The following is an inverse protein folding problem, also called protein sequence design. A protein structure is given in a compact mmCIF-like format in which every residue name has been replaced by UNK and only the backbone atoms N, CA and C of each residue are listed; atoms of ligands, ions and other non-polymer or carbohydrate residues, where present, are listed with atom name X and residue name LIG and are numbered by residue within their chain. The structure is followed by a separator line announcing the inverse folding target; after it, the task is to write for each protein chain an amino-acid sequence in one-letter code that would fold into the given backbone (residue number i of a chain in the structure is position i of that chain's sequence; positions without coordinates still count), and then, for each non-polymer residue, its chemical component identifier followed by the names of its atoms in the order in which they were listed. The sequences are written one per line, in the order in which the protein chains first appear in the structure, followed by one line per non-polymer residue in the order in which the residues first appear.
data_IF_785756726980
#
_entry.id   IF_785756726980
#
_cell.length_a   1.000
_cell.length_b   1.000
_cell.length_c   1.000
_cell.angle_alpha   90.00
_cell.angle_beta   90.00
_cell.angle_gamma   90.00
#
_symmetry.space_group_name_H-M   'P 1'
#
loop_
_entity.id
_entity.type
_entity.pdbx_description
1 polymer ?
#
# COMPACT_ATOMS: atom_id res chain seq x y z
N UNK A 1 -19.16 9.10 8.36
CA UNK A 1 -18.64 7.89 8.02
C UNK A 1 -18.36 7.97 6.34
N UNK A 2 -17.30 8.51 5.92
CA UNK A 2 -17.48 9.19 4.49
C UNK A 2 -15.95 9.51 4.42
N UNK A 3 -14.87 8.80 5.06
CA UNK A 3 -13.68 10.01 5.17
C UNK A 3 -12.82 8.81 4.56
N UNK A 4 -13.14 7.50 4.46
CA UNK A 4 -11.90 6.38 3.63
C UNK A 4 -11.60 6.76 2.45
N UNK A 5 -12.60 6.56 1.59
CA UNK A 5 -13.03 6.77 0.04
C UNK A 5 -12.33 8.25 -0.40
N UNK A 6 -12.75 9.29 0.31
CA UNK A 6 -12.05 10.98 -0.06
C UNK A 6 -11.23 10.63 0.56
N UNK A 7 -10.32 10.02 1.21
CA UNK A 7 -9.13 10.00 2.04
C UNK A 7 -8.08 9.31 0.77
N UNK A 8 -8.82 8.08 0.42
CA UNK A 8 -7.95 7.49 -1.26
C UNK A 8 -7.76 8.21 -2.01
N UNK A 9 -8.75 8.77 -2.59
CA UNK A 9 -8.81 9.92 -3.77
C UNK A 9 -7.80 11.05 -3.22
N UNK A 10 -7.78 11.71 -2.41
CA UNK A 10 -7.06 12.62 -2.43
C UNK A 10 -5.58 12.20 -2.39
N UNK A 11 -5.30 11.13 -1.50
CA UNK A 11 -3.87 10.59 -1.66
C UNK A 11 -3.18 10.46 -2.97
N UNK A 12 -4.05 9.43 -3.52
CA UNK A 12 -3.88 9.29 -5.02
C UNK A 12 -3.63 10.30 -5.90
N UNK A 13 -4.71 11.84 -5.39
CA UNK A 13 -4.41 12.42 -6.60
C UNK A 13 -3.60 13.76 -6.03
N UNK A 14 -3.01 13.59 -5.14
CA UNK A 14 -1.56 14.81 -3.97
C UNK A 14 -0.48 13.97 -4.68
N UNK A 15 -0.40 12.20 -4.20
CA UNK A 15 0.80 11.95 -4.34
C UNK A 15 1.09 11.42 -5.87
N UNK A 16 0.12 11.17 -6.70
CA UNK A 16 0.52 10.96 -7.95
C UNK A 16 1.27 9.64 -7.76
N UNK A 17 0.96 8.38 -7.17
CA UNK A 17 2.14 7.29 -7.64
C UNK A 17 1.69 6.55 -8.83
N UNK A 18 3.01 6.33 -9.37
CA UNK A 18 2.70 5.52 -10.38
C UNK A 18 2.35 3.90 -10.23
N UNK A 19 2.56 3.44 -8.89
CA UNK A 19 1.19 2.29 -8.48
C UNK A 19 0.87 2.10 -7.17
N UNK A 20 -0.54 2.12 -7.01
CA UNK A 20 -1.43 1.81 -5.81
C UNK A 20 -1.14 0.10 -5.44
N UNK A 21 -0.37 -0.19 -4.61
CA UNK A 21 -0.63 -1.50 -3.52
C UNK A 21 -1.26 -1.52 -3.00
N UNK A 22 -2.96 -2.77 -3.00
CA UNK A 22 -3.87 -2.77 -2.15
C UNK A 22 -2.86 -4.08 -1.24
N UNK A 23 -2.67 -4.35 -0.54
CA UNK A 23 -1.76 -5.51 1.07
C UNK A 23 -2.97 -5.75 1.52
N UNK A 24 -4.00 -5.28 1.89
CA UNK A 24 -5.46 -5.75 2.58
C UNK A 24 -5.69 -7.49 2.46
N UNK A 25 -5.99 -8.22 3.30
CA UNK A 25 -6.54 -9.11 3.32
C UNK A 25 -7.78 -9.42 2.15
N UNK A 26 -8.44 -8.83 2.71
CA UNK A 26 -9.98 -8.83 1.89
C UNK A 26 -10.23 -7.23 0.54
N UNK A 27 -9.47 -7.05 -0.27
CA UNK A 27 -9.42 -5.98 -1.20
C UNK A 27 -10.93 -6.24 -1.10
N UNK A 28 -11.23 -4.84 -2.47
CA UNK A 28 -12.80 -4.68 -2.73
C UNK A 28 -12.89 -3.32 -1.98
N UNK A 29 -13.24 -2.57 -3.15
CA UNK A 29 -14.11 -1.17 -2.68
C UNK A 29 -15.12 -0.91 -1.71
N UNK A 30 -15.07 -1.43 -1.00
CA UNK A 30 -15.98 -1.97 0.60
C UNK A 30 -15.99 -0.73 1.34
N UNK A 31 -15.18 0.29 1.39
CA UNK A 31 -15.11 1.16 1.75
C UNK A 31 -16.52 1.89 1.26
N UNK A 32 -17.36 2.08 2.91
CA UNK A 32 -18.25 3.01 3.04
C UNK A 32 -18.34 4.42 1.90
N UNK A 33 -18.97 4.37 1.25
CA UNK A 33 -19.59 5.60 -0.09
C UNK A 33 -17.79 5.68 -1.20
N UNK A 34 -16.94 4.75 -1.21
CA UNK A 34 -17.04 4.73 -2.80
C UNK A 34 -16.48 3.09 -3.46
N UNK A 35 -17.22 3.76 -4.93
CA UNK A 35 -17.46 2.66 -5.52
C UNK A 35 -16.42 2.32 -6.57
N UNK A 36 -16.17 1.16 -6.96
CA UNK A 36 -15.32 0.24 -7.34
C UNK A 36 -14.74 1.73 -8.80
N UNK A 37 -15.41 1.98 -9.40
CA UNK A 37 -15.63 2.82 -11.05
C UNK A 37 -14.64 3.98 -10.55
N UNK A 38 -15.11 4.86 -9.39
CA UNK A 38 -14.84 6.01 -8.89
C UNK A 38 -12.86 6.05 -8.83
N UNK A 39 -12.74 4.57 -8.15
CA UNK A 39 -11.69 4.35 -7.33
C UNK A 39 -10.68 4.04 -8.26
N UNK A 40 -11.03 3.36 -9.71
CA UNK A 40 -10.10 2.94 -10.78
C UNK A 40 -9.65 4.15 -11.74
N UNK A 41 -11.09 5.14 -11.87
CA UNK A 41 -11.07 6.04 -12.38
C UNK A 41 -9.92 7.30 -11.97
N UNK A 42 -9.77 7.46 -9.98
CA UNK A 42 -8.98 8.13 -9.93
C UNK A 42 -7.66 7.57 -10.25
N UNK A 43 -7.10 6.19 -10.48
CA UNK A 43 -6.00 5.69 -10.35
C UNK A 43 -5.68 5.54 -12.12
N UNK A 44 -6.51 5.68 -13.50
CA UNK A 44 -6.94 5.83 -14.23
C UNK A 44 -6.56 7.60 -14.36
N UNK A 45 -6.78 8.09 -13.78
CA UNK A 45 -6.51 9.87 -14.28
C UNK A 45 -5.31 10.56 -14.09
N UNK A 46 -4.09 9.61 -13.51
CA UNK A 46 -3.13 9.69 -13.00
C UNK A 46 -2.02 8.19 -13.98
N UNK A 47 -2.84 7.49 -14.66
CA UNK A 47 -1.68 6.73 -15.09
C UNK A 47 -1.12 6.04 -14.02
N UNK A 48 -1.43 5.59 -13.09
CA UNK A 48 -1.30 4.84 -12.25
C UNK A 48 -1.99 3.28 -12.51
N UNK A 49 -0.59 2.36 -12.22
CA UNK A 49 -1.65 1.01 -11.67
C UNK A 49 -1.95 0.53 -10.41
N UNK A 50 -2.78 -0.41 -10.42
CA UNK A 50 -3.41 -0.90 -9.02
C UNK A 50 -2.74 -2.64 -9.16
N UNK A 51 -2.20 -2.96 -7.99
CA UNK A 51 -1.94 -4.05 -7.61
C UNK A 51 -2.50 -4.55 -6.46
N UNK A 52 -2.70 -5.79 -6.75
CA UNK A 52 -3.39 -6.39 -5.38
C UNK A 52 -2.62 -7.50 -4.90
N UNK A 53 -2.30 -7.72 -3.36
CA UNK A 53 -1.28 -8.39 -3.33
C UNK A 53 -1.21 -8.25 -1.55
N UNK A 54 -2.47 -9.35 -1.23
CA UNK A 54 -2.40 -8.88 0.41
C UNK A 54 -1.56 -9.77 0.96
N UNK A 55 -1.26 -8.88 2.29
CA UNK A 55 -0.38 -9.56 3.54
C UNK A 55 -1.30 -9.59 4.52
N UNK A 56 -0.61 -11.06 5.19
CA UNK A 56 -1.46 -11.28 6.45
C UNK A 56 -0.60 -10.52 7.71
N UNK A 57 -1.28 -9.43 8.19
CA UNK A 57 -0.52 -8.30 9.17
C UNK A 57 -0.95 -8.83 10.54
N UNK A 58 -2.12 -9.96 10.47
CA UNK A 58 -2.86 -10.02 11.67
C UNK A 58 -2.19 -10.97 12.82
N UNK A 59 -1.35 -11.74 12.56
CA UNK A 59 -1.18 -12.86 13.53
C UNK A 59 0.17 -13.32 14.10
N UNK A 60 0.15 -12.02 14.52
CA UNK A 60 1.42 -11.87 15.59
C UNK A 60 1.71 -12.18 17.61
N UNK A 61 1.27 -13.50 17.34
CA UNK A 61 1.85 -14.02 19.03
C UNK A 61 2.52 -14.63 19.32
N UNK A 62 3.83 -14.57 18.28
CA UNK A 62 5.21 -14.67 18.24
C UNK A 62 6.40 -13.84 18.25
N UNK A 63 7.63 -13.47 18.60
CA UNK A 63 8.26 -12.50 17.91
C UNK A 63 9.30 -13.29 16.41
N UNK A 64 9.07 -14.55 16.13
CA UNK A 64 8.99 -15.18 15.34
C UNK A 64 8.03 -14.69 13.94
N UNK A 65 7.37 -14.94 14.33
CA UNK A 65 6.04 -14.26 13.45
C UNK A 65 6.20 -12.92 12.82
N UNK A 66 6.61 -11.86 13.58
CA UNK A 66 6.61 -10.53 13.49
C UNK A 66 7.74 -10.49 12.15
N UNK A 67 9.02 -11.26 12.35
CA UNK A 67 10.21 -11.31 11.35
C UNK A 67 9.78 -12.26 9.94
N UNK A 68 8.88 -13.05 9.98
CA UNK A 68 8.61 -13.61 8.92
C UNK A 68 7.73 -12.56 8.54
N UNK A 69 6.84 -11.98 9.18
CA UNK A 69 5.94 -10.84 8.09
C UNK A 69 6.62 -9.50 7.38
N UNK A 70 7.50 -9.07 8.54
CA UNK A 70 8.29 -8.42 8.01
C UNK A 70 9.63 -8.61 6.48
N UNK A 71 9.73 -9.71 6.65
CA UNK A 71 10.33 -10.88 5.85
C UNK A 71 9.57 -10.81 4.08
N UNK A 72 8.31 -11.17 4.42
CA UNK A 72 7.32 -11.14 3.21
C UNK A 72 7.08 -10.11 2.78
N UNK A 73 7.19 -8.59 3.78
CA UNK A 73 6.76 -7.36 3.15
C UNK A 73 8.12 -6.75 2.49
N UNK A 74 9.20 -7.08 2.98
CA UNK A 74 10.43 -6.98 2.13
C UNK A 74 10.54 -7.21 0.89
N UNK A 75 10.36 -8.99 0.64
CA UNK A 75 10.51 -10.03 -0.44
C UNK A 75 9.12 -8.98 -1.50
N UNK A 76 8.39 -8.66 -0.72
CA UNK A 76 7.12 -8.23 -2.02
C UNK A 76 7.36 -6.35 -2.44
N UNK A 77 8.16 -5.84 -1.77
CA UNK A 77 8.52 -4.50 -1.66
C UNK A 77 9.61 -4.55 -2.58
N UNK A 78 10.69 -5.52 -2.88
CA UNK A 78 11.72 -5.74 -3.26
C UNK A 78 11.09 -5.90 -4.76
N UNK A 79 10.36 -6.79 -4.93
CA UNK A 79 10.01 -7.40 -6.24
C UNK A 79 8.84 -6.68 -7.00
N UNK A 80 8.43 -5.44 -5.94
CA UNK A 80 7.64 -4.74 -6.75
C UNK A 80 8.51 -3.26 -7.04
N UNK A 81 9.68 -3.32 -6.52
CA UNK A 81 10.93 -1.88 -7.27
C UNK A 81 11.64 -2.46 -8.21
N UNK A 82 12.14 -3.90 -8.09
CA UNK A 82 12.90 -4.30 -9.20
C UNK A 82 11.80 -4.50 -10.37
N UNK A 83 10.86 -4.79 -10.55
CA UNK A 83 10.09 -4.61 -11.57
C UNK A 83 9.63 -3.48 -12.17
N UNK A 84 10.00 -2.13 -11.24
CA UNK A 84 9.58 -1.15 -12.10
C UNK A 84 10.94 0.22 -11.92
N UNK A 85 12.10 -0.03 -12.56
CA UNK A 85 12.98 0.99 -12.69
C UNK A 85 12.69 2.29 -13.12
N UNK A 86 11.50 2.94 -13.52
CA UNK A 86 11.25 4.17 -14.07
C UNK A 86 10.15 5.20 -13.17
N UNK A 87 9.86 4.29 -11.85
CA UNK A 87 8.36 4.81 -11.21
C UNK A 87 9.38 4.41 -9.71
N UNK A 88 9.56 5.48 -8.54
CA UNK A 88 9.94 5.91 -7.62
C UNK A 88 8.68 6.32 -6.36
N UNK A 89 7.17 6.18 -6.81
CA UNK A 89 6.23 7.04 -5.99
C UNK A 89 5.30 6.00 -6.24
N UNK A 90 4.73 5.35 -4.74
CA UNK A 90 3.90 4.09 -4.05
C UNK A 90 2.72 4.91 -3.58
N UNK A 91 1.65 4.02 -3.54
CA UNK A 91 1.21 4.27 -2.19
C UNK A 91 0.57 3.00 -2.16
N UNK A 92 0.68 2.09 -0.68
CA UNK A 92 0.05 1.19 -0.15
C UNK A 92 -0.88 1.07 0.66
N UNK A 93 -2.55 0.21 0.52
CA UNK A 93 -3.22 0.25 1.32
C UNK A 93 -3.13 -0.46 2.24
N UNK A 94 -3.24 -0.56 3.45
CA UNK A 94 -4.04 -1.31 4.73
C UNK A 94 -4.81 -1.54 5.65
N UNK A 95 -4.85 -2.47 6.39
CA UNK A 95 -6.10 -2.79 6.51
C UNK A 95 -6.52 -2.01 8.10
N UNK A 96 -5.05 -1.89 9.04
CA UNK A 96 -5.03 -1.26 10.17
C UNK A 96 -4.01 -0.43 10.25
N UNK A 97 -4.41 0.65 11.35
CA UNK A 97 -2.94 1.87 11.77
C UNK A 97 -1.97 0.75 12.23
N UNK A 98 -2.14 -0.10 12.89
CA UNK A 98 -1.32 -1.02 13.80
C UNK A 98 -0.31 -1.73 13.00
N UNK A 99 -0.81 -2.14 11.99
CA UNK A 99 -0.23 -2.96 10.99
C UNK A 99 1.15 -2.16 10.08
N UNK A 100 0.56 -0.60 10.00
CA UNK A 100 1.36 0.49 9.53
C UNK A 100 2.79 0.63 9.95
N UNK A 101 3.19 0.12 11.22
CA UNK A 101 4.14 0.64 12.03
C UNK A 101 5.18 -0.45 11.18
N UNK A 102 5.04 -1.82 11.03
CA UNK A 102 5.84 -2.67 10.76
C UNK A 102 6.09 -2.68 9.48
N UNK A 103 4.73 -2.29 8.47
CA UNK A 103 5.21 -2.45 7.25
C UNK A 103 5.74 -1.06 6.99
N UNK A 104 6.09 0.09 7.84
CA UNK A 104 6.53 1.63 7.61
C UNK A 104 8.01 0.97 8.12
N UNK A 105 8.55 0.52 8.81
CA UNK A 105 9.83 0.12 8.93
C UNK A 105 10.74 -0.14 7.97
N UNK A 106 10.30 -1.18 7.69
CA UNK A 106 10.35 -2.01 5.90
C UNK A 106 10.77 -0.85 4.82
N UNK A 107 9.55 -0.12 4.34
CA UNK A 107 9.83 0.66 3.44
C UNK A 107 10.53 1.57 4.06
N UNK A 108 10.93 2.36 5.01
CA UNK A 108 11.95 3.11 5.52
C UNK A 108 13.07 2.83 4.92
N UNK A 109 13.18 1.62 5.11
CA UNK A 109 14.49 0.80 4.94
C UNK A 109 15.14 0.88 3.46
N UNK A 110 13.84 0.42 2.69
CA UNK A 110 13.83 0.98 1.13
C UNK A 110 14.31 2.36 0.76
N UNK A 111 13.32 3.10 1.22
CA UNK A 111 13.27 4.57 1.07
C UNK A 111 15.11 5.34 0.81
N UNK A 112 15.63 4.71 2.25
CA UNK A 112 16.66 5.01 2.06
C UNK A 112 18.09 4.61 1.10
N UNK A 113 17.80 3.21 1.28
CA UNK A 113 18.31 3.06 -0.19
C UNK A 113 18.51 2.26 -1.17
N UNK A 114 16.93 2.80 -1.59
CA UNK A 114 16.70 2.65 -3.31
C UNK A 114 16.18 4.08 -3.53
N UNK A 115 15.59 4.66 -2.79
CA UNK A 115 15.17 6.29 -3.04
C UNK A 115 13.79 6.02 -3.54
N UNK A 116 12.80 5.15 -3.66
CA UNK A 116 11.48 4.55 -3.82
C UNK A 116 10.66 5.42 -2.41
N UNK A 117 10.01 6.63 -2.52
CA UNK A 117 8.86 6.66 -1.75
C UNK A 117 7.66 6.56 -1.76
N UNK A 118 7.04 6.26 -0.19
CA UNK A 118 5.90 5.36 -0.01
C UNK A 118 5.13 6.38 0.88
N UNK A 119 4.04 5.83 0.63
CA UNK A 119 2.33 6.55 1.21
C UNK A 119 1.79 5.11 1.37
N UNK A 120 2.14 4.97 2.98
CA UNK A 120 0.99 4.24 3.55
C UNK A 120 -0.44 4.90 3.78
N UNK A 121 -1.43 4.55 3.53
CA UNK A 121 -2.86 4.31 3.84
C UNK A 121 -3.34 3.27 4.38
N UNK A 122 -4.15 3.41 5.77
CA UNK A 122 -4.69 2.67 6.39
C UNK A 122 -6.04 3.06 6.30
N UNK A 123 -6.77 2.20 5.58
CA UNK A 123 -8.19 2.43 4.76
C UNK A 123 -9.67 1.01 5.66
#
# INVERSE_FOLDING_TARGET
RDLHGKAFVRAVRQYRPCKVFDLRSHPYFDLHSLNREIAFAAISQISSTYHHRPIKLFNHHSHSDRWNVVREAFELISEIIDLNHRCDNFVALIDKRDDASLLGSAIQHYELNKGAKWKLLAL
#
